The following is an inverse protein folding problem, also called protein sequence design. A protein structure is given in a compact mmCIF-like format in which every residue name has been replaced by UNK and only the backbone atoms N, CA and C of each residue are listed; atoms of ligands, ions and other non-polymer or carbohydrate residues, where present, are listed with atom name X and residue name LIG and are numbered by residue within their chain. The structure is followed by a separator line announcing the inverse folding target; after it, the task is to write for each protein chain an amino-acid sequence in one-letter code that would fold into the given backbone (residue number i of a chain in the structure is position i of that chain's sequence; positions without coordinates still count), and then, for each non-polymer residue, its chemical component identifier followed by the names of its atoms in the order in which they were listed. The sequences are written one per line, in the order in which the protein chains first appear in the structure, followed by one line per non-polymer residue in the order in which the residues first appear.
data_IF_693770276783
#
_entry.id   IF_693770276783
#
_cell.length_a   1.000
_cell.length_b   1.000
_cell.length_c   1.000
_cell.angle_alpha   90.00
_cell.angle_beta   90.00
_cell.angle_gamma   90.00
#
_symmetry.space_group_name_H-M   'P 1'
#
loop_
_entity.id
_entity.type
_entity.pdbx_description
1 polymer ?
#
# COMPACT_ATOMS: atom_id res chain seq x y z
N UNK A 1 32.13 -11.71 55.05
CA UNK A 1 30.56 -12.23 54.21
C UNK A 1 29.88 -10.66 54.22
N UNK A 2 29.94 -9.53 54.47
CA UNK A 2 29.49 -8.49 54.24
C UNK A 2 29.16 -7.60 52.97
N UNK A 3 30.19 -8.41 52.27
CA UNK A 3 30.34 -7.26 50.77
C UNK A 3 29.92 -7.96 49.31
N UNK A 4 29.28 -9.28 49.54
CA UNK A 4 28.40 -10.10 48.46
C UNK A 4 27.00 -9.56 48.47
N UNK A 5 26.40 -9.22 48.95
CA UNK A 5 25.27 -8.89 49.40
C UNK A 5 24.83 -7.80 48.56
N UNK A 6 25.59 -6.85 48.27
CA UNK A 6 25.91 -5.23 47.55
C UNK A 6 25.65 -5.38 45.65
N UNK A 7 26.57 -6.39 45.80
CA UNK A 7 26.21 -6.99 44.13
C UNK A 7 25.13 -7.84 43.23
N UNK A 8 24.21 -8.46 44.20
CA UNK A 8 23.15 -8.80 43.90
C UNK A 8 21.67 -8.03 43.97
N UNK A 9 21.97 -6.62 44.89
CA UNK A 9 20.81 -5.77 44.98
C UNK A 9 20.68 -4.83 43.18
N UNK A 10 21.59 -4.78 42.81
CA UNK A 10 22.02 -3.79 41.12
C UNK A 10 21.64 -4.48 40.28
N UNK A 11 21.24 -5.82 39.77
CA UNK A 11 21.22 -6.56 38.53
C UNK A 11 19.74 -7.02 38.80
N UNK A 12 18.65 -6.59 39.99
CA UNK A 12 17.30 -6.52 40.20
C UNK A 12 16.27 -5.39 40.14
N UNK A 13 17.14 -4.35 39.04
CA UNK A 13 17.00 -3.19 39.08
C UNK A 13 16.95 -3.05 37.66
N UNK A 14 17.77 -3.49 36.90
CA UNK A 14 17.86 -3.78 35.26
C UNK A 14 16.06 -4.51 35.10
N UNK A 15 15.04 -4.09 35.38
CA UNK A 15 13.51 -4.37 35.27
C UNK A 15 13.40 -4.18 33.48
N UNK A 16 13.67 -4.95 33.01
CA UNK A 16 13.11 -5.30 31.14
C UNK A 16 12.39 -4.00 31.57
N UNK A 17 12.52 -2.83 30.97
CA UNK A 17 11.44 -2.35 30.24
C UNK A 17 10.71 -2.70 29.28
N UNK A 18 9.97 -3.85 29.59
CA UNK A 18 9.04 -3.99 27.93
C UNK A 18 8.54 -2.96 27.56
N UNK A 19 9.29 -2.38 26.26
CA UNK A 19 8.40 -1.74 25.70
C UNK A 19 6.76 -1.83 25.08
N UNK A 20 5.59 -2.03 26.38
CA UNK A 20 5.18 -2.43 25.32
C UNK A 20 4.39 -1.83 24.33
N UNK A 21 4.25 -2.50 23.16
CA UNK A 21 3.61 -1.68 22.30
C UNK A 21 2.32 -1.60 22.06
N UNK A 22 2.21 0.10 21.87
CA UNK A 22 0.69 0.26 21.76
C UNK A 22 -0.34 -1.14 21.08
N UNK A 23 -1.16 -1.89 21.41
CA UNK A 23 -1.68 -2.61 19.68
C UNK A 23 -2.94 -1.65 19.42
N UNK A 24 -3.40 -1.22 18.45
CA UNK A 24 -4.59 -0.81 18.00
C UNK A 24 -5.24 -1.60 17.61
N UNK A 25 -6.50 -1.88 18.69
CA UNK A 25 -7.81 -2.60 18.29
C UNK A 25 -8.32 -2.25 16.74
N UNK A 26 -9.10 -3.36 16.13
CA UNK A 26 -9.66 -3.06 15.02
C UNK A 26 -10.83 -2.47 15.38
N UNK A 27 -11.74 -2.41 16.40
CA UNK A 27 -12.78 -1.83 16.42
C UNK A 27 -12.56 -0.06 16.74
N UNK A 28 -11.49 0.52 16.83
CA UNK A 28 -10.85 1.67 17.07
C UNK A 28 -10.16 1.86 15.70
N UNK A 29 -9.45 1.45 14.80
CA UNK A 29 -9.51 1.72 13.54
C UNK A 29 -10.56 1.51 12.38
N UNK A 30 -11.71 0.89 12.97
CA UNK A 30 -12.84 1.07 12.19
C UNK A 30 -13.50 2.48 12.47
N UNK A 31 -13.64 2.82 13.72
CA UNK A 31 -14.07 4.15 14.24
C UNK A 31 -13.53 4.99 13.72
N UNK A 32 -11.70 5.43 13.44
CA UNK A 32 -11.32 6.50 13.53
C UNK A 32 -11.50 6.71 11.64
N UNK A 33 -11.11 5.30 11.18
CA UNK A 33 -11.24 5.05 9.57
C UNK A 33 -12.33 5.46 8.83
N UNK A 34 -12.93 4.73 8.84
CA UNK A 34 -14.53 4.35 8.39
C UNK A 34 -14.99 5.36 7.48
N UNK A 35 -15.20 6.79 7.90
CA UNK A 35 -15.48 7.57 7.00
C UNK A 35 -14.48 8.09 6.04
N UNK A 36 -13.21 7.63 6.18
CA UNK A 36 -12.24 7.89 5.21
C UNK A 36 -11.75 6.64 4.22
N UNK A 37 -12.54 5.46 4.74
CA UNK A 37 -12.38 4.19 4.21
C UNK A 37 -13.73 4.85 2.51
N UNK A 38 -14.87 4.88 3.81
CA UNK A 38 -15.78 4.94 2.72
C UNK A 38 -15.62 5.44 1.64
N UNK A 39 -14.80 6.94 1.81
CA UNK A 39 -14.86 7.82 0.91
C UNK A 39 -13.57 7.71 -0.38
N UNK A 40 -12.89 6.77 0.01
CA UNK A 40 -11.85 6.45 -0.80
C UNK A 40 -12.60 5.29 -2.36
N UNK A 41 -11.70 5.40 -2.77
CA UNK A 41 -11.90 4.97 -4.34
C UNK A 41 -12.33 3.57 -4.31
N UNK A 42 -12.68 2.72 -5.09
CA UNK A 42 -13.12 1.38 -5.31
C UNK A 42 -11.57 0.55 -6.01
N UNK A 43 -11.22 -0.54 -5.69
CA UNK A 43 -10.53 -1.58 -5.92
C UNK A 43 -10.61 -2.49 -6.47
N UNK A 44 -10.13 -2.97 -7.54
CA UNK A 44 -10.59 -4.66 -8.01
C UNK A 44 -9.58 -5.15 -8.04
N UNK A 45 -9.58 -6.64 -7.56
CA UNK A 45 -8.67 -7.56 -7.86
C UNK A 45 -7.80 -7.80 -8.88
N UNK A 46 -6.61 -7.74 -9.47
CA UNK A 46 -6.46 -8.04 -10.92
C UNK A 46 -5.82 -9.75 -11.09
N UNK A 47 -5.92 -10.72 -9.95
CA UNK A 47 -5.52 -11.78 -9.99
C UNK A 47 -6.55 -12.44 -10.60
N UNK A 48 -5.93 -13.70 -10.64
CA UNK A 48 -7.04 -15.13 -11.86
C UNK A 48 -7.88 -15.85 -10.34
N UNK A 49 -7.13 -15.68 -9.19
CA UNK A 49 -8.18 -16.18 -7.95
C UNK A 49 -9.19 -15.11 -7.32
N UNK A 50 -10.20 -15.90 -7.42
CA UNK A 50 -11.65 -15.47 -6.90
C UNK A 50 -11.62 -15.51 -5.65
N UNK A 51 -11.31 -14.03 -4.83
CA UNK A 51 -11.27 -13.70 -3.79
C UNK A 51 -12.79 -12.70 -3.44
N UNK A 52 -13.70 -14.07 -2.84
CA UNK A 52 -15.02 -13.26 -2.74
C UNK A 52 -15.39 -12.22 -2.16
N UNK A 53 -14.62 -11.76 -1.12
CA UNK A 53 -14.85 -10.62 -0.37
C UNK A 53 -14.12 -9.64 -0.76
N UNK A 54 -12.70 -9.89 -0.99
CA UNK A 54 -11.23 -9.21 -1.19
C UNK A 54 -11.53 -8.72 -3.20
N UNK A 55 -12.72 -9.15 -4.08
CA UNK A 55 -12.72 -8.68 -5.34
C UNK A 55 -12.61 -7.58 -5.78
N UNK A 56 -13.25 -7.07 -4.88
CA UNK A 56 -13.31 -5.42 -5.04
C UNK A 56 -13.54 -4.63 -3.63
N UNK A 57 -12.60 -4.18 -3.15
CA UNK A 57 -12.38 -3.11 -1.66
C UNK A 57 -12.18 -2.10 -1.78
N UNK A 58 -12.34 -1.18 -0.45
CA UNK A 58 -11.95 -0.02 -0.41
C UNK A 58 -10.60 0.25 0.20
N UNK A 59 -9.87 1.18 0.03
CA UNK A 59 -8.48 1.32 0.83
C UNK A 59 -7.96 2.43 0.84
N UNK A 60 -7.17 2.93 2.03
CA UNK A 60 -7.05 4.37 2.30
C UNK A 60 -5.14 3.54 2.42
N UNK A 61 -4.21 4.94 1.99
CA UNK A 61 -3.06 4.72 2.01
C UNK A 61 -2.70 5.29 3.38
N UNK A 62 -1.10 4.51 4.10
CA UNK A 62 -1.30 5.10 5.40
C UNK A 62 -0.42 6.58 4.66
N UNK A 63 -0.70 7.12 5.58
CA UNK A 63 -0.05 9.11 5.58
C UNK A 63 0.12 9.12 7.37
N UNK A 64 0.93 10.67 7.47
CA UNK A 64 0.75 11.38 8.47
C UNK A 64 -0.44 11.71 8.99
N UNK A 65 -1.88 11.83 7.72
CA UNK A 65 -3.21 12.36 8.24
C UNK A 65 -3.83 11.35 9.07
N UNK A 66 -3.38 9.98 8.04
CA UNK A 66 -4.10 8.50 8.87
C UNK A 66 -3.68 8.02 10.35
N UNK A 67 -1.77 8.68 10.41
CA UNK A 67 -1.27 8.75 11.88
C UNK A 67 -2.04 9.63 12.79
N UNK A 68 -2.34 10.25 12.67
CA UNK A 68 -2.80 11.65 13.00
C UNK A 68 -4.44 11.28 13.85
N UNK A 69 -5.04 10.89 12.48
CA UNK A 69 -6.42 10.52 12.86
C UNK A 69 -6.35 9.03 13.72
N UNK A 70 -6.09 8.15 13.80
CA UNK A 70 -5.67 7.27 15.04
C UNK A 70 -5.01 7.42 16.26
N UNK A 71 -4.45 8.84 16.35
CA UNK A 71 -3.97 9.34 17.18
C UNK A 71 -2.22 8.53 18.15
N UNK A 72 -1.88 8.71 16.68
CA UNK A 72 -0.37 7.67 17.13
C UNK A 72 0.57 8.29 16.31
N UNK A 73 1.81 8.18 16.62
CA UNK A 73 2.95 9.10 15.75
C UNK A 73 3.75 8.14 15.65
N UNK A 74 3.45 6.55 15.85
CA UNK A 74 4.58 5.19 15.66
C UNK A 74 4.75 5.28 13.90
N UNK A 75 5.89 5.07 13.53
CA UNK A 75 6.04 3.89 12.56
C UNK A 75 7.43 2.98 12.49
N UNK A 76 6.78 1.23 12.38
CA UNK A 76 5.53 1.18 12.32
C UNK A 76 4.83 1.17 13.45
N UNK A 77 3.78 1.09 13.21
CA UNK A 77 2.51 1.27 14.27
C UNK A 77 2.07 -0.63 14.60
N UNK A 78 1.47 -0.84 15.59
CA UNK A 78 0.94 -2.36 15.46
C UNK A 78 -0.71 -2.46 15.39
N UNK A 79 -1.53 -2.82 14.71
CA UNK A 79 -3.35 -3.05 14.67
C UNK A 79 -3.60 -4.39 14.87
N UNK A 80 -4.51 -4.73 15.33
CA UNK A 80 -4.82 -6.28 15.41
C UNK A 80 -6.22 -5.98 14.31
N UNK A 81 -5.80 -6.81 13.56
CA UNK A 81 -6.72 -7.12 12.38
C UNK A 81 -7.89 -7.87 12.53
N UNK A 82 -8.74 -7.76 11.52
CA UNK A 82 -10.52 -8.24 11.92
C UNK A 82 -9.76 -10.19 12.32
N UNK A 83 -8.83 -10.51 11.87
CA UNK A 83 -8.91 -12.06 11.81
C UNK A 83 -7.96 -12.11 13.30
N UNK A 84 -7.87 -10.78 13.91
CA UNK A 84 -7.16 -10.81 15.80
C UNK A 84 -5.87 -11.19 15.50
N UNK A 85 -5.14 -10.88 14.11
CA UNK A 85 -3.96 -10.55 14.01
C UNK A 85 -3.13 -9.45 14.38
N UNK A 86 -1.98 -9.50 15.03
CA UNK A 86 -1.35 -8.17 15.25
C UNK A 86 -0.18 -8.17 14.01
N UNK A 87 -0.59 -6.89 12.74
CA UNK A 87 -0.03 -6.68 11.96
C UNK A 87 0.60 -4.99 12.20
N UNK A 88 2.17 -5.27 11.67
CA UNK A 88 2.98 -3.95 11.61
C UNK A 88 2.24 -2.92 10.77
N UNK A 89 2.14 -1.80 10.71
CA UNK A 89 1.53 -1.41 9.24
C UNK A 89 2.79 0.04 9.16
N UNK A 90 3.18 -0.01 7.95
CA UNK A 90 4.11 1.31 8.01
C UNK A 90 3.42 2.63 6.90
N UNK A 91 4.11 3.81 7.02
CA UNK A 91 3.39 4.67 6.15
C UNK A 91 3.69 4.18 4.74
N UNK A 92 2.83 4.52 3.94
CA UNK A 92 2.92 3.79 2.63
C UNK A 92 2.29 2.21 2.51
N UNK A 93 1.78 1.64 3.31
CA UNK A 93 1.12 0.65 3.35
C UNK A 93 -0.39 1.01 3.06
N UNK A 94 -1.25 0.15 2.95
CA UNK A 94 -2.78 0.59 3.08
C UNK A 94 -3.05 -0.44 4.41
N UNK A 95 -4.65 0.59 4.47
CA UNK A 95 -5.64 -0.47 5.32
C UNK A 95 -6.95 -0.46 4.17
N UNK A 96 -7.24 -1.69 4.28
CA UNK A 96 -8.08 -2.01 3.66
C UNK A 96 -9.97 -2.13 4.25
N UNK A 97 -10.50 -2.27 3.61
CA UNK A 97 -11.75 -3.36 4.07
C UNK A 97 -12.64 -3.95 2.84
N UNK A 98 -13.48 -4.70 3.07
CA UNK A 98 -14.58 -4.89 1.77
C UNK A 98 -15.44 -3.75 1.73
N UNK A 99 -16.57 -3.72 0.15
CA UNK A 99 -17.48 -2.38 0.20
C UNK A 99 -18.33 -2.87 1.52
N UNK A 100 -19.20 -3.73 1.98
CA UNK A 100 -19.45 -3.62 3.19
C UNK A 100 -18.71 -2.56 4.45
N UNK A 101 -18.04 -2.40 4.55
CA UNK A 101 -16.79 -1.41 5.66
C UNK A 101 -17.40 -2.38 6.79
N UNK A 102 -17.43 -3.38 6.79
CA UNK A 102 -17.40 -4.63 8.30
C UNK A 102 -16.53 -5.13 8.76
N UNK A 103 -15.27 -4.59 8.10
CA UNK A 103 -14.19 -5.12 8.24
C UNK A 103 -12.96 -4.35 8.26
N UNK A 104 -11.35 -4.50 8.78
CA UNK A 104 -10.40 -4.05 8.44
C UNK A 104 -9.40 -4.63 8.59
N UNK A 105 -8.40 -4.69 7.40
CA UNK A 105 -7.10 -5.38 6.89
C UNK A 105 -5.77 -4.38 6.91
N UNK A 106 -4.55 -4.72 7.39
CA UNK A 106 -3.82 -4.26 6.80
C UNK A 106 -2.64 -4.97 5.64
N UNK A 107 -2.69 -4.10 4.78
CA UNK A 107 -1.96 -4.66 3.33
C UNK A 107 -0.84 -3.57 2.68
N UNK A 108 0.45 -4.67 2.95
CA UNK A 108 1.62 -4.04 2.55
C UNK A 108 1.44 -3.44 1.14
N UNK A 109 1.99 -2.20 1.06
CA UNK A 109 2.06 -1.26 -0.22
C UNK A 109 2.33 -2.44 -1.40
N UNK A 110 3.41 -3.18 -1.43
CA UNK A 110 3.86 -3.65 -2.77
C UNK A 110 2.67 -4.88 -3.07
N UNK A 111 2.27 -5.30 -1.88
CA UNK A 111 1.01 -6.56 -2.02
C UNK A 111 0.01 -5.96 -2.54
N UNK A 112 -0.46 -4.71 -2.13
CA UNK A 112 -1.75 -3.80 -2.71
C UNK A 112 -1.55 -3.58 -4.50
N UNK A 113 0.22 -2.71 -4.57
CA UNK A 113 0.02 -2.00 -5.87
C UNK A 113 -0.55 -3.26 -6.84
N UNK A 114 0.81 -4.54 -6.36
CA UNK A 114 0.86 -5.69 -7.47
C UNK A 114 -0.69 -6.44 -7.62
N UNK A 115 -1.93 -6.13 -6.38
CA UNK A 115 -2.89 -7.01 -6.99
C UNK A 115 -4.23 -6.69 -6.63
N UNK A 116 -4.02 -4.58 -6.87
CA UNK A 116 -5.13 -4.53 -7.05
C UNK A 116 -4.84 -2.91 -7.92
N UNK A 117 -5.82 -2.93 -8.76
CA UNK A 117 -6.47 -1.69 -10.09
C UNK A 117 -7.27 -0.56 -9.48
N UNK A 118 -7.51 0.22 -8.89
CA UNK A 118 -8.58 1.83 -8.95
C UNK A 118 -9.40 1.36 -10.26
N UNK A 119 -10.40 1.45 -9.67
CA UNK A 119 -11.60 0.90 -10.91
C UNK A 119 -12.38 2.60 -12.17
N UNK A 120 -11.61 2.86 -11.83
CA UNK A 120 -11.76 4.69 -12.31
C UNK A 120 -10.59 4.73 -12.65
N UNK A 121 -9.10 4.38 -12.48
CA UNK A 121 -8.09 5.09 -13.09
C UNK A 121 -8.26 4.55 -14.84
N UNK A 122 -7.89 5.00 -15.73
CA UNK A 122 -7.42 5.30 -16.96
C UNK A 122 -6.56 4.09 -17.47
N UNK A 123 -7.24 3.31 -18.04
CA UNK A 123 -6.58 2.00 -18.25
C UNK A 123 -5.15 2.08 -19.48
N UNK A 124 -4.13 1.97 -18.56
CA UNK A 124 -2.82 2.35 -18.86
C UNK A 124 -2.22 1.77 -20.19
N UNK A 125 -3.33 0.39 -20.42
CA UNK A 125 -2.55 -0.26 -21.55
C UNK A 125 -3.30 0.49 -22.90
N UNK A 126 -3.87 0.92 -22.79
CA UNK A 126 -4.88 2.01 -24.04
C UNK A 126 -3.78 2.98 -24.62
N UNK A 127 -2.94 3.56 -23.95
CA UNK A 127 -2.08 4.07 -23.60
C UNK A 127 -1.02 3.93 -24.37
N UNK A 128 -0.40 2.66 -23.99
CA UNK A 128 0.75 2.18 -24.22
C UNK A 128 0.51 1.68 -25.52
N UNK A 129 -0.78 1.26 -26.23
CA UNK A 129 -1.13 0.88 -27.47
C UNK A 129 -1.16 2.37 -28.43
N UNK A 130 -1.62 3.49 -27.70
CA UNK A 130 -1.68 4.19 -28.90
C UNK A 130 -0.09 4.79 -29.11
N UNK A 131 1.03 5.38 -27.84
CA UNK A 131 1.95 5.58 -27.87
C UNK A 131 2.73 4.69 -29.19
N UNK A 132 3.02 3.36 -28.69
CA UNK A 132 3.34 2.63 -29.50
C UNK A 132 3.31 2.23 -31.44
N UNK A 133 1.66 2.94 -31.68
CA UNK A 133 1.55 3.09 -32.94
C UNK A 133 1.88 4.23 -33.51
N UNK A 134 1.68 5.02 -32.67
CA UNK A 134 2.63 6.61 -33.17
C UNK A 134 3.52 6.13 -33.28
N UNK A 135 4.63 5.70 -32.22
CA UNK A 135 6.21 4.94 -32.96
C UNK A 135 6.22 4.40 -33.72
N UNK A 136 5.80 3.52 -34.41
CA UNK A 136 5.70 3.10 -35.44
C UNK A 136 5.30 4.13 -36.91
N UNK A 137 4.53 4.94 -36.75
CA UNK A 137 4.22 5.64 -37.59
C UNK A 137 4.84 6.63 -38.14
N UNK A 138 5.57 7.38 -36.93
CA UNK A 138 6.72 8.08 -37.50
C UNK A 138 8.29 7.34 -38.02
N UNK A 139 8.60 6.55 -37.67
CA UNK A 139 9.04 5.43 -37.91
C UNK A 139 9.27 4.94 -39.41
N UNK A 140 8.03 4.65 -40.12
CA UNK A 140 7.98 4.82 -41.43
C UNK A 140 7.70 5.67 -41.98
N UNK A 141 7.22 7.02 -42.14
CA UNK A 141 7.23 7.98 -42.71
C UNK A 141 8.23 8.57 -42.76
N UNK A 142 9.22 8.32 -41.73
CA UNK A 142 10.81 8.83 -41.46
C UNK A 142 11.65 7.88 -42.43
N UNK A 143 11.48 6.94 -43.00
CA UNK A 143 11.90 5.80 -43.13
C UNK A 143 12.16 6.06 -44.96
N UNK A 144 10.70 6.74 -45.43
CA UNK A 144 10.29 7.06 -47.14
C UNK A 144 10.76 8.21 -47.41
N UNK A 145 10.67 9.41 -46.80
CA UNK A 145 11.58 10.63 -46.69
C UNK A 145 12.75 10.61 -47.20
N UNK A 146 13.57 9.96 -46.42
CA UNK A 146 15.27 9.24 -46.27
C UNK A 146 15.30 8.51 -47.58
N UNK A 147 14.33 7.67 -48.08
CA UNK A 147 14.92 6.90 -49.02
C UNK A 147 14.75 8.19 -50.50
N UNK A 148 13.71 8.55 -50.50
CA UNK A 148 13.43 9.52 -51.60
C UNK A 148 14.51 10.39 -51.65
N UNK A 149 15.31 11.06 -50.70
CA UNK A 149 16.16 12.08 -50.49
C UNK A 149 17.78 11.28 -51.39
N UNK A 150 17.62 10.33 -51.45
CA UNK A 150 19.24 9.76 -51.65
C UNK A 150 19.20 9.06 -53.63
N UNK A 151 17.72 9.00 -53.74
CA UNK A 151 17.32 8.65 -55.21
C UNK A 151 17.65 9.94 -56.01
N UNK A 152 17.10 10.97 -55.04
CA UNK A 152 17.21 12.15 -55.98
C UNK A 152 18.44 13.22 -55.76
N UNK A 153 19.70 12.55 -55.34
CA UNK A 153 20.97 12.86 -55.15
C UNK A 153 21.53 12.22 -56.15
N UNK A 154 21.46 11.32 -56.85
CA UNK A 154 22.34 10.21 -57.77
C UNK A 154 21.99 10.81 -59.29
N UNK A 155 21.84 11.58 -59.70
CA UNK A 155 22.21 12.63 -61.16
C UNK A 155 23.25 13.51 -61.34
#
# INVERSE_FOLDING_TARGET
MKKFLAVLAVFALTGSIALSREIIPEYYMMEKLLVNIGGSPVFSYIGEKEIDEFKEIKAIRVDNKVLQAIGTHENPFYMKDSNEKVVAVRIGDYVVSPLTLSTVYAMPKNDFELNYRDLNAPDVSLVTSEVSTIGEKIRTEGVDEATNKIEASGE
#
